data_IF_884973733221
#
_entry.id   IF_884973733221
#
_cell.length_a   1.000
_cell.length_b   1.000
_cell.length_c   1.000
_cell.angle_alpha   90.00
_cell.angle_beta   90.00
_cell.angle_gamma   90.00
#
_symmetry.space_group_name_H-M   'P 1'
#
loop_
_entity.id
_entity.type
_entity.pdbx_description
1 polymer ?
#
# COMPACT_ATOMS: atom_id res chain seq x y z
N UNK A 1 46.02 -36.86 59.14
CA UNK A 1 45.93 -37.76 58.23
C UNK A 1 44.28 -36.79 57.25
N UNK A 2 45.03 -36.93 55.68
CA UNK A 2 44.31 -35.96 55.02
C UNK A 2 43.17 -36.66 54.46
N UNK A 3 42.27 -35.62 54.29
CA UNK A 3 40.98 -35.95 52.94
C UNK A 3 40.79 -34.88 52.02
N UNK A 4 41.40 -34.15 50.92
CA UNK A 4 41.56 -33.65 50.08
C UNK A 4 40.06 -33.95 48.98
N UNK A 5 38.83 -33.34 48.81
CA UNK A 5 37.78 -32.91 48.17
C UNK A 5 38.00 -31.92 47.13
N UNK A 6 38.70 -32.22 46.40
CA UNK A 6 38.34 -31.37 44.90
C UNK A 6 37.04 -30.95 44.56
N UNK A 7 36.85 -30.04 44.69
CA UNK A 7 35.42 -29.36 44.37
C UNK A 7 35.81 -28.87 42.46
N UNK A 8 35.61 -29.71 42.13
CA UNK A 8 35.71 -28.84 40.60
C UNK A 8 34.48 -28.04 39.81
N UNK A 9 34.40 -27.34 39.57
CA UNK A 9 33.49 -25.96 39.19
C UNK A 9 32.54 -26.84 37.97
N UNK A 10 31.41 -27.09 38.22
CA UNK A 10 30.29 -27.00 37.51
C UNK A 10 30.45 -26.50 36.12
N UNK A 11 31.26 -26.86 35.36
CA UNK A 11 31.26 -26.86 33.73
C UNK A 11 29.56 -26.54 33.30
N UNK A 12 29.65 -25.09 32.87
CA UNK A 12 28.20 -24.82 32.32
C UNK A 12 27.43 -25.37 31.08
N UNK A 13 26.72 -25.94 31.32
CA UNK A 13 25.71 -27.09 30.51
C UNK A 13 25.09 -26.17 29.58
N UNK A 14 26.15 -25.88 28.78
CA UNK A 14 25.37 -24.51 27.16
C UNK A 14 24.98 -25.75 26.39
N UNK A 15 23.94 -25.65 25.97
CA UNK A 15 23.15 -26.50 25.15
C UNK A 15 22.79 -25.75 24.44
N UNK A 16 23.42 -25.85 23.02
CA UNK A 16 22.53 -25.35 21.37
C UNK A 16 21.48 -25.53 21.54
N UNK A 17 20.75 -24.45 21.91
CA UNK A 17 19.38 -24.52 21.00
C UNK A 17 19.38 -24.42 19.78
N UNK A 18 18.53 -24.88 19.12
CA UNK A 18 18.48 -24.78 17.77
C UNK A 18 17.68 -23.93 17.28
N UNK A 19 17.44 -22.69 17.69
CA UNK A 19 16.91 -21.58 17.22
C UNK A 19 16.82 -21.09 15.93
N UNK A 20 15.65 -21.43 15.39
CA UNK A 20 15.29 -20.29 14.25
C UNK A 20 14.94 -19.35 15.24
N UNK A 21 15.49 -18.68 16.28
CA UNK A 21 14.94 -17.49 17.03
C UNK A 21 15.36 -16.64 15.75
N UNK A 22 14.33 -15.93 14.27
CA UNK A 22 14.48 -14.98 14.27
C UNK A 22 14.84 -13.98 15.33
N UNK A 23 15.97 -13.37 14.88
CA UNK A 23 16.54 -12.34 15.79
C UNK A 23 15.54 -11.40 16.28
N UNK A 24 14.73 -11.35 17.22
CA UNK A 24 13.88 -10.87 18.13
C UNK A 24 14.54 -9.18 18.51
N UNK A 25 14.12 -8.14 18.21
CA UNK A 25 15.16 -6.77 18.37
C UNK A 25 14.62 -6.49 19.93
N UNK A 26 15.66 -7.13 20.36
CA UNK A 26 15.54 -7.19 21.95
C UNK A 26 15.95 -5.62 22.11
N UNK A 27 16.69 -5.12 21.53
CA UNK A 27 16.81 -3.49 22.14
C UNK A 27 16.10 -2.30 21.24
N UNK A 28 14.56 -2.80 20.74
CA UNK A 28 13.27 -1.79 20.08
C UNK A 28 12.96 -2.05 20.94
N UNK A 29 12.25 -1.24 21.92
CA UNK A 29 11.12 -0.75 22.70
C UNK A 29 9.65 -1.46 21.73
N UNK A 30 9.27 -2.61 22.47
CA UNK A 30 7.82 -3.08 21.05
C UNK A 30 7.25 -1.57 21.26
N UNK A 31 6.77 -1.51 19.65
CA UNK A 31 5.44 -0.64 19.70
C UNK A 31 4.54 -1.08 20.61
N UNK A 32 3.48 0.13 20.61
CA UNK A 32 2.93 0.19 21.84
C UNK A 32 1.55 0.16 20.60
N UNK A 33 0.73 -0.61 21.21
CA UNK A 33 -0.88 -0.82 20.37
C UNK A 33 -1.05 0.20 19.27
N UNK A 34 -1.15 1.65 20.12
CA UNK A 34 -1.54 2.65 19.53
C UNK A 34 -0.53 3.36 18.76
N UNK A 35 0.37 2.88 18.81
CA UNK A 35 1.79 3.49 17.44
C UNK A 35 1.42 2.78 16.04
N UNK A 36 1.24 1.06 16.52
CA UNK A 36 0.56 -0.01 15.76
C UNK A 36 0.01 0.68 14.66
N UNK A 37 -1.11 1.00 15.48
CA UNK A 37 -2.44 1.66 14.98
C UNK A 37 -2.24 3.10 13.96
N UNK A 38 -1.42 3.48 14.63
CA UNK A 38 -1.18 5.20 13.60
C UNK A 38 -0.32 4.68 12.64
N UNK A 39 0.68 3.73 12.69
CA UNK A 39 1.52 3.30 11.68
C UNK A 39 1.17 2.34 10.42
N UNK A 40 -0.42 1.70 10.59
CA UNK A 40 -1.10 1.23 9.83
C UNK A 40 -2.27 1.53 9.46
N UNK A 41 -2.32 3.21 9.83
CA UNK A 41 -3.33 4.21 9.34
C UNK A 41 -2.73 5.03 8.03
N UNK A 42 -1.74 5.43 9.03
CA UNK A 42 -0.46 5.56 7.65
C UNK A 42 -0.80 5.32 6.38
N UNK A 43 -0.11 3.60 6.48
CA UNK A 43 0.13 2.96 5.56
C UNK A 43 -1.32 2.89 4.72
N UNK A 44 -2.39 2.70 5.14
CA UNK A 44 -3.92 2.30 4.34
C UNK A 44 -4.08 3.69 3.61
N UNK A 45 -3.73 4.93 4.24
CA UNK A 45 -3.96 6.08 3.73
C UNK A 45 -3.10 6.26 2.54
N UNK A 46 -1.28 5.94 2.81
CA UNK A 46 -0.78 6.20 1.32
C UNK A 46 -1.06 4.61 -0.04
N UNK A 47 -1.80 3.53 0.45
CA UNK A 47 -2.32 2.70 -0.34
C UNK A 47 -3.37 3.29 -1.01
N UNK A 48 -4.70 3.94 -0.28
CA UNK A 48 -5.83 4.94 -0.94
C UNK A 48 -5.50 5.73 -1.73
N UNK A 49 -4.44 6.77 -1.78
CA UNK A 49 -3.80 7.75 -2.44
C UNK A 49 -3.31 7.00 -3.63
N UNK A 50 -2.73 6.21 -3.68
CA UNK A 50 -2.06 5.27 -4.65
C UNK A 50 -3.10 4.59 -5.77
N UNK A 51 -3.70 4.26 -5.21
CA UNK A 51 -5.30 3.65 -6.02
C UNK A 51 -5.88 4.98 -6.60
N UNK A 52 -6.29 5.69 -6.03
CA UNK A 52 -6.50 7.10 -6.80
C UNK A 52 -5.98 7.64 -7.95
N UNK A 53 -4.87 7.44 -7.49
CA UNK A 53 -3.73 8.03 -8.46
C UNK A 53 -3.90 6.67 -9.93
N UNK A 54 -3.97 5.85 -9.84
CA UNK A 54 -3.84 4.37 -10.88
C UNK A 54 -5.55 4.78 -11.29
N UNK A 55 -6.44 5.32 -10.85
CA UNK A 55 -8.27 5.49 -11.50
C UNK A 55 -7.56 6.40 -11.81
N UNK A 56 -7.14 7.78 -11.59
CA UNK A 56 -7.22 8.96 -12.43
C UNK A 56 -6.26 8.56 -13.85
N UNK A 57 -5.49 7.61 -13.94
CA UNK A 57 -4.80 7.44 -15.29
C UNK A 57 -6.07 6.74 -15.84
N UNK A 58 -6.77 5.43 -15.38
CA UNK A 58 -7.82 5.29 -16.39
C UNK A 58 -8.50 5.94 -16.52
N UNK A 59 -9.06 7.04 -16.03
CA UNK A 59 -10.53 8.05 -16.39
C UNK A 59 -9.74 8.98 -17.37
N UNK A 60 -8.68 9.35 -17.73
CA UNK A 60 -7.94 10.00 -18.86
C UNK A 60 -7.68 8.88 -20.07
N UNK A 61 -7.56 8.07 -19.77
CA UNK A 61 -7.34 6.70 -21.29
C UNK A 61 -8.78 6.66 -21.21
N UNK A 62 -10.00 6.25 -20.77
CA UNK A 62 -11.11 6.08 -21.10
C UNK A 62 -11.51 7.43 -21.89
N UNK A 63 -11.19 8.79 -21.50
CA UNK A 63 -11.39 10.06 -22.18
C UNK A 63 -11.01 9.61 -23.36
N UNK A 64 -9.88 9.23 -23.99
CA UNK A 64 -9.00 9.19 -25.32
C UNK A 64 -9.67 8.33 -26.05
N UNK A 65 -10.26 7.00 -25.48
CA UNK A 65 -10.54 6.00 -25.81
C UNK A 65 -12.34 6.56 -26.84
N UNK A 66 -12.94 7.33 -25.59
CA UNK A 66 -14.44 8.24 -25.89
C UNK A 66 -14.33 9.06 -26.96
N UNK A 67 -13.00 9.54 -27.18
CA UNK A 67 -12.44 10.91 -27.65
C UNK A 67 -13.08 9.92 -29.34
N UNK A 68 -11.90 8.93 -29.72
CA UNK A 68 -11.76 8.02 -30.55
C UNK A 68 -13.31 7.46 -31.02
N UNK A 69 -14.16 7.10 -30.38
CA UNK A 69 -15.53 6.73 -30.33
C UNK A 69 -16.26 7.81 -31.51
N UNK A 70 -16.58 9.19 -30.67
CA UNK A 70 -16.93 10.27 -31.09
C UNK A 70 -16.62 10.95 -32.11
N UNK A 71 -15.30 10.69 -32.41
CA UNK A 71 -14.95 11.19 -33.76
C UNK A 71 -14.88 9.91 -35.36
N UNK A 72 -15.33 8.85 -34.49
CA UNK A 72 -15.55 7.50 -35.66
C UNK A 72 -16.45 7.63 -36.43
N UNK A 73 -17.11 8.61 -36.60
CA UNK A 73 -18.12 9.46 -38.02
C UNK A 73 -19.41 7.84 -37.92
N UNK A 74 -19.60 7.53 -39.11
CA UNK A 74 -20.43 6.29 -39.52
C UNK A 74 -19.87 5.33 -39.04
N UNK A 75 -18.68 4.90 -38.35
CA UNK A 75 -18.25 3.68 -37.75
C UNK A 75 -18.95 3.58 -36.62
N UNK A 76 -19.34 4.01 -36.29
CA UNK A 76 -20.72 4.37 -34.56
C UNK A 76 -21.91 4.86 -34.40
N UNK A 77 -23.03 4.45 -34.25
CA UNK A 77 -24.27 4.82 -33.74
C UNK A 77 -24.18 6.35 -33.18
N UNK A 78 -25.26 6.96 -33.83
CA UNK A 78 -25.19 8.45 -32.87
C UNK A 78 -25.05 8.09 -31.87
N UNK A 79 -26.02 7.66 -30.82
CA UNK A 79 -26.33 7.70 -29.90
C UNK A 79 -25.13 7.27 -28.85
N UNK A 80 -24.31 6.38 -29.51
CA UNK A 80 -22.62 5.68 -28.86
C UNK A 80 -21.43 7.45 -29.10
N UNK A 81 -21.92 7.78 -29.88
CA UNK A 81 -20.90 9.05 -30.19
C UNK A 81 -21.35 9.93 -29.78
N UNK A 82 -22.59 10.54 -28.95
CA UNK A 82 -22.97 11.69 -28.19
C UNK A 82 -22.97 10.99 -26.98
N UNK A 83 -22.82 10.25 -26.37
CA UNK A 83 -22.48 9.34 -24.92
C UNK A 83 -20.88 9.43 -25.04
N UNK A 84 -20.11 9.12 -26.02
CA UNK A 84 -18.78 8.56 -25.87
C UNK A 84 -18.21 10.18 -25.91
N UNK A 85 -18.93 11.58 -26.69
CA UNK A 85 -18.43 12.96 -26.23
C UNK A 85 -18.93 13.59 -25.22
N UNK A 86 -19.58 13.35 -24.27
CA UNK A 86 -19.70 13.59 -22.92
C UNK A 86 -18.92 13.10 -21.68
N UNK A 87 -18.81 11.63 -22.41
CA UNK A 87 -17.38 11.29 -21.24
C UNK A 87 -15.93 11.87 -21.41
N UNK A 88 -15.86 11.89 -22.86
CA UNK A 88 -14.54 12.64 -23.13
C UNK A 88 -14.46 13.93 -22.68
N UNK A 89 -15.56 14.79 -22.37
CA UNK A 89 -15.35 16.44 -21.85
C UNK A 89 -15.26 15.87 -20.55
N UNK A 90 -16.34 14.92 -20.09
CA UNK A 90 -16.67 14.90 -18.18
C UNK A 90 -15.70 14.25 -17.34
N UNK A 91 -14.95 13.13 -18.11
CA UNK A 91 -13.89 12.37 -17.40
C UNK A 91 -12.86 13.15 -17.13
N UNK A 92 -11.94 14.14 -17.58
CA UNK A 92 -11.24 14.78 -16.80
C UNK A 92 -11.08 15.45 -15.97
N UNK A 93 -12.26 16.42 -16.18
CA UNK A 93 -12.54 16.71 -14.95
C UNK A 93 -13.39 16.48 -13.66
N UNK A 94 -13.66 14.91 -13.82
CA UNK A 94 -13.76 14.21 -12.79
C UNK A 94 -12.84 13.49 -11.97
N UNK A 95 -11.79 13.21 -13.09
CA UNK A 95 -10.42 12.83 -12.82
C UNK A 95 -9.67 13.88 -11.88
N UNK A 96 -9.48 15.04 -12.51
CA UNK A 96 -8.83 16.15 -11.87
C UNK A 96 -9.39 16.51 -10.29
N UNK A 97 -10.89 16.55 -10.01
CA UNK A 97 -11.78 16.80 -9.04
C UNK A 97 -11.48 15.58 -7.98
N UNK A 98 -11.13 14.30 -8.23
CA UNK A 98 -10.98 13.07 -7.34
C UNK A 98 -9.70 13.36 -6.54
N UNK A 99 -8.89 13.64 -7.40
CA UNK A 99 -7.45 14.13 -7.29
C UNK A 99 -7.09 15.20 -6.06
N UNK A 100 -7.87 16.34 -6.57
CA UNK A 100 -7.18 17.44 -5.36
C UNK A 100 -8.61 17.04 -4.26
N UNK A 101 -9.49 16.63 -4.20
CA UNK A 101 -10.20 16.07 -3.13
C UNK A 101 -9.59 15.48 -2.04
N UNK A 102 -8.74 14.03 -2.96
CA UNK A 102 -7.57 13.47 -2.19
C UNK A 102 -6.76 13.80 -1.77
N UNK A 103 -5.97 14.81 -2.42
CA UNK A 103 -4.68 15.69 -2.16
C UNK A 103 -4.95 16.74 -0.79
N UNK A 104 -6.02 17.10 -0.74
CA UNK A 104 -6.38 17.78 0.81
C UNK A 104 -6.89 17.18 2.26
N UNK A 105 -6.82 15.30 1.51
CA UNK A 105 -7.32 14.61 2.65
C UNK A 105 -5.98 13.81 3.11
N UNK A 106 -4.70 14.20 2.71
CA UNK A 106 -3.42 13.11 2.38
C UNK A 106 -2.48 14.26 3.96
#
# INVERSE_FOLDING_TARGET
MSTAKSKSPAKPNLRLVEAESAVYQMMRTPETTAERVKRLQVEARALAVEQVEAFEKILLQAAEMAREIADGGDAYPVGAREIASRLYSDLPIKAETIRTIVARTV
#
